data_IF_645675706711
#
_entry.id   IF_645675706711
#
_cell.length_a   1.000
_cell.length_b   1.000
_cell.length_c   1.000
_cell.angle_alpha   90.00
_cell.angle_beta   90.00
_cell.angle_gamma   90.00
#
_symmetry.space_group_name_H-M   'P 1'
#
loop_
_entity.id
_entity.type
_entity.pdbx_description
1 polymer ?
2 non-polymer ?
3 non-polymer ?
4 non-polymer ?
5 non-polymer ?
6 non-polymer ?
7 water ?
#
# COMPACT_ATOMS: atom_id res chain seq x y z
N UNK A 1 -7.53 -25.03 4.01
CA UNK A 1 -7.40 -23.89 4.98
C UNK A 1 -8.70 -23.61 5.71
N UNK A 2 -8.61 -23.00 6.91
CA UNK A 2 -9.76 -22.65 7.75
C UNK A 2 -10.43 -21.37 7.25
N UNK A 3 -11.53 -20.99 7.90
CA UNK A 3 -12.23 -19.77 7.52
C UNK A 3 -11.27 -18.59 7.71
N UNK A 4 -11.45 -17.52 6.91
CA UNK A 4 -10.61 -16.31 6.96
C UNK A 4 -10.38 -15.78 8.38
N UNK A 5 -11.47 -15.59 9.12
CA UNK A 5 -11.35 -15.07 10.47
C UNK A 5 -10.59 -16.02 11.38
N UNK A 6 -10.81 -17.31 11.22
CA UNK A 6 -10.10 -18.27 12.06
C UNK A 6 -8.60 -18.28 11.72
N UNK A 7 -8.27 -18.11 10.45
CA UNK A 7 -6.87 -18.07 10.03
C UNK A 7 -6.18 -16.81 10.56
N UNK A 8 -6.90 -15.68 10.51
CA UNK A 8 -6.36 -14.41 11.01
C UNK A 8 -5.97 -14.59 12.47
N UNK A 9 -6.86 -15.23 13.24
CA UNK A 9 -6.60 -15.48 14.65
C UNK A 9 -5.38 -16.38 14.83
N UNK A 10 -5.33 -17.45 14.03
CA UNK A 10 -4.21 -18.39 14.11
C UNK A 10 -2.90 -17.65 13.85
N UNK A 11 -2.96 -16.69 12.94
CA UNK A 11 -1.76 -15.91 12.60
C UNK A 11 -1.29 -15.08 13.79
N UNK A 12 -2.21 -14.46 14.53
CA UNK A 12 -1.79 -13.68 15.70
C UNK A 12 -1.16 -14.60 16.74
N UNK A 13 -1.76 -15.78 16.91
CA UNK A 13 -1.26 -16.75 17.88
C UNK A 13 0.15 -17.22 17.53
N UNK A 14 0.37 -17.49 16.25
CA UNK A 14 1.68 -17.96 15.81
C UNK A 14 2.75 -16.87 15.78
N UNK A 15 2.36 -15.66 15.41
CA UNK A 15 3.29 -14.52 15.36
C UNK A 15 3.49 -13.75 16.67
N UNK A 16 2.52 -13.85 17.58
CA UNK A 16 2.57 -13.11 18.84
C UNK A 16 2.48 -11.62 18.53
N UNK A 17 1.85 -11.31 17.41
CA UNK A 17 1.69 -9.92 16.99
C UNK A 17 0.25 -9.61 16.64
N UNK A 18 -0.03 -8.33 16.38
CA UNK A 18 -1.38 -7.91 16.01
C UNK A 18 -1.54 -7.92 14.49
N UNK A 19 -2.69 -8.42 14.04
CA UNK A 19 -2.99 -8.44 12.62
C UNK A 19 -4.19 -7.52 12.43
N UNK A 20 -4.15 -6.72 11.37
CA UNK A 20 -5.26 -5.82 11.07
C UNK A 20 -5.68 -6.20 9.66
N UNK A 21 -6.98 -6.39 9.44
CA UNK A 21 -7.43 -6.81 8.12
C UNK A 21 -8.84 -6.40 7.71
N UNK A 22 -8.99 -6.04 6.44
CA UNK A 22 -10.27 -5.66 5.87
C UNK A 22 -10.37 -6.32 4.49
N UNK A 23 -11.52 -6.89 4.18
CA UNK A 23 -11.77 -7.50 2.88
C UNK A 23 -13.01 -6.74 2.44
N UNK A 24 -12.90 -6.02 1.33
CA UNK A 24 -13.98 -5.19 0.85
C UNK A 24 -14.25 -5.29 -0.64
N UNK A 25 -15.54 -5.24 -1.02
CA UNK A 25 -15.91 -5.29 -2.43
C UNK A 25 -15.42 -3.97 -3.04
N UNK A 26 -14.61 -4.03 -4.09
CA UNK A 26 -14.09 -2.82 -4.72
C UNK A 26 -15.18 -1.95 -5.35
N UNK A 27 -16.13 -2.58 -6.04
CA UNK A 27 -17.19 -1.81 -6.70
C UNK A 27 -18.18 -1.12 -5.76
N UNK A 28 -18.58 -1.80 -4.69
CA UNK A 28 -19.58 -1.22 -3.80
C UNK A 28 -19.10 -0.78 -2.42
N UNK A 29 -17.98 -1.32 -1.96
CA UNK A 29 -17.51 -0.94 -0.65
C UNK A 29 -18.06 -1.85 0.45
N UNK A 30 -18.78 -2.91 0.06
CA UNK A 30 -19.32 -3.84 1.05
C UNK A 30 -18.17 -4.47 1.84
N UNK A 31 -18.25 -4.39 3.16
CA UNK A 31 -17.21 -4.96 4.01
C UNK A 31 -17.56 -6.42 4.33
N UNK A 32 -16.71 -7.34 3.91
CA UNK A 32 -16.94 -8.77 4.16
C UNK A 32 -16.28 -9.27 5.43
N UNK A 33 -15.01 -8.95 5.59
CA UNK A 33 -14.26 -9.37 6.76
C UNK A 33 -13.59 -8.15 7.39
N UNK A 34 -13.68 -8.03 8.70
CA UNK A 34 -13.06 -6.91 9.41
C UNK A 34 -12.48 -7.41 10.73
N UNK A 35 -11.18 -7.23 10.90
CA UNK A 35 -10.48 -7.64 12.13
C UNK A 35 -9.54 -6.53 12.55
N UNK A 36 -9.75 -6.00 13.76
CA UNK A 36 -8.94 -4.88 14.27
C UNK A 36 -8.91 -3.81 13.19
N UNK A 37 -10.03 -3.67 12.49
CA UNK A 37 -10.15 -2.72 11.39
C UNK A 37 -10.06 -1.26 11.76
N UNK A 38 -10.28 -0.95 13.04
CA UNK A 38 -10.21 0.42 13.51
C UNK A 38 -8.97 0.68 14.37
N UNK A 39 -8.06 -0.28 14.37
CA UNK A 39 -6.82 -0.14 15.14
C UNK A 39 -5.73 0.41 14.24
N UNK A 40 -4.78 1.14 14.82
CA UNK A 40 -3.69 1.72 14.05
C UNK A 40 -2.56 0.77 13.73
N UNK A 41 -2.02 0.91 12.53
CA UNK A 41 -0.91 0.09 12.03
C UNK A 41 -0.02 0.98 11.18
N UNK A 42 1.31 0.78 11.26
CA UNK A 42 2.21 1.60 10.44
C UNK A 42 1.93 1.29 8.97
N UNK A 43 1.81 2.31 8.13
CA UNK A 43 1.55 2.09 6.71
C UNK A 43 2.76 1.56 5.97
N UNK A 44 3.94 2.01 6.39
CA UNK A 44 5.18 1.64 5.75
C UNK A 44 5.06 2.02 4.27
N UNK A 45 5.64 1.20 3.39
CA UNK A 45 5.64 1.44 1.96
C UNK A 45 4.27 1.55 1.30
N UNK A 46 3.22 1.02 1.95
CA UNK A 46 1.90 1.08 1.35
C UNK A 46 1.39 2.52 1.19
N UNK A 47 1.98 3.46 1.91
CA UNK A 47 1.54 4.86 1.83
C UNK A 47 1.76 5.42 0.43
N UNK A 48 2.68 4.82 -0.32
CA UNK A 48 3.00 5.30 -1.65
C UNK A 48 1.84 5.30 -2.64
N UNK A 49 0.86 4.43 -2.44
CA UNK A 49 -0.28 4.39 -3.34
C UNK A 49 -1.10 5.67 -3.10
N UNK A 50 -1.27 6.04 -1.83
CA UNK A 50 -2.01 7.26 -1.50
C UNK A 50 -1.22 8.47 -2.01
N UNK A 51 0.09 8.43 -1.82
CA UNK A 51 0.97 9.51 -2.30
C UNK A 51 0.72 9.79 -3.78
N UNK A 52 0.79 8.75 -4.61
CA UNK A 52 0.60 8.95 -6.04
C UNK A 52 -0.84 9.30 -6.39
N UNK A 53 -1.76 9.02 -5.48
CA UNK A 53 -3.14 9.41 -5.73
C UNK A 53 -3.19 10.94 -5.61
N UNK A 54 -2.43 11.48 -4.66
CA UNK A 54 -2.38 12.94 -4.46
C UNK A 54 -1.70 13.61 -5.64
N UNK A 55 -0.67 12.96 -6.18
CA UNK A 55 0.05 13.49 -7.34
C UNK A 55 -0.91 13.53 -8.53
N UNK A 56 -1.67 12.46 -8.72
CA UNK A 56 -2.62 12.40 -9.82
C UNK A 56 -3.71 13.47 -9.67
N UNK A 57 -4.07 13.77 -8.42
CA UNK A 57 -5.07 14.80 -8.17
C UNK A 57 -4.52 16.14 -8.67
N UNK A 58 -3.24 16.40 -8.42
CA UNK A 58 -2.64 17.64 -8.88
C UNK A 58 -2.60 17.67 -10.41
N UNK A 59 -2.33 16.52 -11.03
CA UNK A 59 -2.29 16.45 -12.48
C UNK A 59 -3.69 16.76 -13.03
N UNK A 60 -4.71 16.16 -12.43
CA UNK A 60 -6.09 16.40 -12.87
C UNK A 60 -6.44 17.88 -12.77
N UNK A 61 -5.95 18.53 -11.73
CA UNK A 61 -6.23 19.95 -11.51
C UNK A 61 -5.38 20.85 -12.40
N UNK A 62 -4.39 20.28 -13.08
CA UNK A 62 -3.54 21.06 -13.95
C UNK A 62 -2.36 21.71 -13.24
N UNK A 63 -2.09 21.27 -12.02
CA UNK A 63 -0.99 21.82 -11.24
C UNK A 63 0.24 20.92 -11.29
N UNK A 64 0.15 19.88 -12.11
CA UNK A 64 1.25 18.93 -12.25
C UNK A 64 1.10 18.18 -13.57
N UNK A 65 2.19 17.61 -14.06
CA UNK A 65 2.16 16.83 -15.28
C UNK A 65 2.98 15.58 -15.01
N UNK A 66 2.49 14.43 -15.45
CA UNK A 66 3.26 13.21 -15.24
C UNK A 66 4.52 13.26 -16.10
N UNK A 67 4.47 14.09 -17.15
CA UNK A 67 5.62 14.25 -18.04
C UNK A 67 6.74 15.11 -17.47
N UNK A 68 6.40 16.00 -16.55
CA UNK A 68 7.39 16.91 -15.99
C UNK A 68 8.63 16.23 -15.45
N UNK A 69 9.78 16.60 -16.00
CA UNK A 69 11.04 16.00 -15.58
C UNK A 69 11.66 16.73 -14.39
N UNK A 70 11.92 15.97 -13.33
CA UNK A 70 12.53 16.51 -12.12
C UNK A 70 14.00 16.11 -12.08
N UNK A 71 14.87 17.09 -11.85
CA UNK A 71 16.30 16.84 -11.76
C UNK A 71 16.67 16.93 -10.30
N UNK A 72 17.36 15.90 -9.81
CA UNK A 72 17.74 15.88 -8.41
C UNK A 72 19.23 15.60 -8.25
N UNK A 73 19.73 15.73 -7.03
CA UNK A 73 21.14 15.52 -6.75
C UNK A 73 21.38 14.28 -5.90
N UNK A 74 22.61 13.78 -5.90
CA UNK A 74 22.95 12.58 -5.14
C UNK A 74 22.67 12.76 -3.65
N UNK A 75 22.89 13.97 -3.14
CA UNK A 75 22.66 14.25 -1.73
C UNK A 75 21.18 14.14 -1.38
N UNK A 76 20.31 14.13 -2.38
CA UNK A 76 18.87 14.01 -2.15
C UNK A 76 18.45 12.57 -1.93
N UNK A 77 19.32 11.63 -2.29
CA UNK A 77 19.01 10.22 -2.16
C UNK A 77 19.03 9.66 -0.74
N UNK A 78 18.08 8.77 -0.46
CA UNK A 78 18.01 8.11 0.83
C UNK A 78 18.16 6.61 0.58
N UNK A 79 18.19 5.85 1.66
CA UNK A 79 18.36 4.40 1.58
C UNK A 79 17.40 3.68 0.63
N UNK A 80 17.98 2.93 -0.30
CA UNK A 80 17.28 2.12 -1.29
C UNK A 80 16.59 2.93 -2.38
N UNK A 81 17.34 3.16 -3.45
CA UNK A 81 16.88 3.93 -4.59
C UNK A 81 17.37 3.24 -5.86
N UNK A 82 16.93 1.99 -6.09
CA UNK A 82 17.33 1.20 -7.26
C UNK A 82 17.12 1.87 -8.61
N UNK A 83 16.08 2.69 -8.72
CA UNK A 83 15.81 3.36 -9.99
C UNK A 83 16.37 4.78 -9.99
N UNK A 84 16.01 5.56 -8.98
CA UNK A 84 16.46 6.95 -8.92
C UNK A 84 17.98 7.14 -8.93
N UNK A 85 18.74 6.22 -8.36
CA UNK A 85 20.21 6.40 -8.35
C UNK A 85 20.81 6.31 -9.74
N UNK A 86 20.05 5.77 -10.70
CA UNK A 86 20.54 5.62 -12.06
C UNK A 86 20.26 6.84 -12.94
N UNK A 87 19.56 7.84 -12.40
CA UNK A 87 19.22 9.02 -13.20
C UNK A 87 19.66 10.36 -12.62
N UNK A 88 20.87 10.40 -12.06
CA UNK A 88 21.38 11.65 -11.51
C UNK A 88 21.75 12.62 -12.62
N UNK A 89 22.00 12.09 -13.81
CA UNK A 89 22.39 12.93 -14.94
C UNK A 89 21.22 13.41 -15.79
N UNK A 90 20.20 12.57 -15.96
CA UNK A 90 19.07 12.92 -16.80
C UNK A 90 17.74 13.17 -16.10
N UNK A 91 17.68 12.89 -14.80
CA UNK A 91 16.44 13.12 -14.07
C UNK A 91 15.36 12.11 -14.36
N UNK A 92 14.20 12.28 -13.74
CA UNK A 92 13.06 11.39 -13.94
C UNK A 92 11.77 12.19 -14.00
N UNK A 93 10.80 11.71 -14.80
CA UNK A 93 9.52 12.40 -14.89
C UNK A 93 8.71 12.06 -13.64
N UNK A 94 7.73 12.89 -13.33
CA UNK A 94 6.87 12.69 -12.19
C UNK A 94 6.21 11.31 -12.29
N UNK A 95 5.73 10.98 -13.48
CA UNK A 95 5.12 9.67 -13.70
C UNK A 95 6.10 8.54 -13.46
N UNK A 96 7.35 8.72 -13.91
CA UNK A 96 8.38 7.69 -13.71
C UNK A 96 8.66 7.53 -12.22
N UNK A 97 8.64 8.65 -11.50
CA UNK A 97 8.89 8.61 -10.07
C UNK A 97 7.80 7.79 -9.38
N UNK A 98 6.53 7.98 -9.77
CA UNK A 98 5.46 7.20 -9.14
C UNK A 98 5.62 5.71 -9.47
N UNK A 99 6.01 5.41 -10.70
CA UNK A 99 6.20 4.02 -11.09
C UNK A 99 7.34 3.42 -10.28
N UNK A 100 8.43 4.17 -10.12
CA UNK A 100 9.57 3.68 -9.35
C UNK A 100 9.21 3.47 -7.88
N UNK A 101 8.47 4.42 -7.30
CA UNK A 101 8.08 4.33 -5.91
C UNK A 101 7.16 3.14 -5.65
N UNK A 102 6.13 3.01 -6.49
CA UNK A 102 5.17 1.93 -6.32
C UNK A 102 5.60 0.55 -6.82
N UNK A 103 6.16 0.46 -8.02
CA UNK A 103 6.52 -0.85 -8.56
C UNK A 103 7.91 -1.38 -8.19
N UNK A 104 8.81 -0.49 -7.79
CA UNK A 104 10.16 -0.89 -7.44
C UNK A 104 10.59 -0.56 -6.01
N UNK A 105 9.66 0.02 -5.23
CA UNK A 105 9.97 0.36 -3.86
C UNK A 105 11.05 1.40 -3.68
N UNK A 106 11.23 2.26 -4.68
CA UNK A 106 12.26 3.30 -4.63
C UNK A 106 11.91 4.38 -3.59
N UNK A 107 12.73 4.48 -2.54
CA UNK A 107 12.48 5.45 -1.46
C UNK A 107 12.77 6.89 -1.79
N UNK A 108 13.81 7.14 -2.59
CA UNK A 108 14.12 8.51 -2.94
C UNK A 108 13.03 9.04 -3.88
N UNK A 109 12.55 8.20 -4.80
CA UNK A 109 11.49 8.64 -5.70
C UNK A 109 10.29 9.09 -4.87
N UNK A 110 9.98 8.32 -3.83
CA UNK A 110 8.86 8.65 -2.95
C UNK A 110 9.06 10.01 -2.25
N UNK A 111 10.26 10.27 -1.74
CA UNK A 111 10.53 11.54 -1.07
C UNK A 111 10.41 12.72 -2.03
N UNK A 112 10.88 12.54 -3.26
CA UNK A 112 10.79 13.60 -4.25
C UNK A 112 9.32 13.92 -4.51
N UNK A 113 8.49 12.88 -4.66
CA UNK A 113 7.07 13.05 -4.90
C UNK A 113 6.39 13.68 -3.67
N UNK A 114 6.80 13.24 -2.49
CA UNK A 114 6.22 13.75 -1.25
C UNK A 114 6.46 15.25 -1.15
N UNK A 115 7.62 15.71 -1.59
CA UNK A 115 7.92 17.13 -1.55
C UNK A 115 6.96 17.90 -2.45
N UNK A 116 6.62 17.32 -3.61
CA UNK A 116 5.72 18.00 -4.53
C UNK A 116 4.30 18.17 -3.99
N UNK A 117 3.90 17.32 -3.04
CA UNK A 117 2.54 17.44 -2.50
C UNK A 117 2.47 18.15 -1.16
N UNK A 118 3.55 18.81 -0.78
CA UNK A 118 3.56 19.53 0.48
C UNK A 118 4.09 18.75 1.66
N UNK A 119 4.85 17.69 1.36
CA UNK A 119 5.42 16.87 2.42
C UNK A 119 4.40 16.05 3.18
N UNK A 120 4.82 15.42 4.28
CA UNK A 120 3.92 14.60 5.11
C UNK A 120 2.64 15.36 5.49
N UNK A 121 2.80 16.62 5.84
CA UNK A 121 1.65 17.45 6.21
C UNK A 121 0.73 17.64 5.01
N UNK A 122 1.33 17.85 3.85
CA UNK A 122 0.53 18.06 2.64
C UNK A 122 -0.27 16.82 2.26
N UNK A 123 0.33 15.64 2.40
CA UNK A 123 -0.36 14.41 2.05
C UNK A 123 -1.49 14.15 3.05
N UNK A 124 -1.24 14.45 4.32
CA UNK A 124 -2.25 14.26 5.35
C UNK A 124 -3.44 15.19 5.09
N UNK A 125 -3.16 16.40 4.63
CA UNK A 125 -4.22 17.36 4.32
C UNK A 125 -5.04 16.80 3.16
N UNK A 126 -4.36 16.17 2.21
CA UNK A 126 -5.03 15.56 1.06
C UNK A 126 -5.97 14.46 1.54
N UNK A 127 -5.51 13.65 2.49
CA UNK A 127 -6.32 12.58 3.04
C UNK A 127 -7.57 13.17 3.69
N UNK A 128 -7.39 14.26 4.43
CA UNK A 128 -8.52 14.92 5.09
C UNK A 128 -9.50 15.43 4.04
N UNK A 129 -8.96 15.93 2.93
CA UNK A 129 -9.78 16.46 1.86
C UNK A 129 -10.62 15.43 1.13
N UNK A 130 -10.23 14.15 1.18
CA UNK A 130 -11.02 13.11 0.53
C UNK A 130 -11.84 12.34 1.56
N UNK A 131 -11.94 12.90 2.78
CA UNK A 131 -12.74 12.27 3.80
C UNK A 131 -12.11 11.25 4.73
N UNK A 132 -10.80 11.05 4.62
CA UNK A 132 -10.10 10.11 5.51
C UNK A 132 -9.64 10.94 6.70
N UNK A 133 -10.29 10.76 7.83
CA UNK A 133 -9.94 11.54 9.02
C UNK A 133 -9.05 10.78 10.01
N UNK A 134 -8.50 9.65 9.59
CA UNK A 134 -7.66 8.84 10.47
C UNK A 134 -6.21 8.68 10.01
N UNK A 135 -6.01 8.32 8.74
CA UNK A 135 -4.67 8.12 8.20
C UNK A 135 -3.82 9.38 8.32
N UNK A 136 -2.56 9.21 8.65
CA UNK A 136 -1.65 10.35 8.80
C UNK A 136 -0.21 9.98 8.44
N UNK A 137 0.46 10.88 7.72
CA UNK A 137 1.87 10.65 7.42
C UNK A 137 2.56 11.78 8.18
N UNK A 138 3.64 11.47 8.87
CA UNK A 138 4.34 12.47 9.66
C UNK A 138 5.80 12.63 9.30
N UNK A 139 6.36 11.57 8.73
CA UNK A 139 7.78 11.57 8.38
C UNK A 139 8.06 11.19 6.93
N UNK A 140 9.34 11.21 6.58
CA UNK A 140 9.79 10.90 5.22
C UNK A 140 10.44 9.52 5.22
N UNK A 141 10.88 9.07 4.04
CA UNK A 141 11.58 7.80 3.93
C UNK A 141 12.99 8.12 4.43
N UNK A 142 13.61 7.22 5.20
CA UNK A 142 13.02 5.95 5.60
C UNK A 142 12.53 5.92 7.04
N UNK A 143 12.61 7.05 7.74
CA UNK A 143 12.18 7.10 9.15
C UNK A 143 10.72 6.70 9.38
N UNK A 144 9.86 6.90 8.38
CA UNK A 144 8.45 6.58 8.53
C UNK A 144 8.16 5.08 8.76
N UNK A 145 9.18 4.24 8.59
CA UNK A 145 9.02 2.79 8.78
C UNK A 145 9.46 2.33 10.18
N UNK A 146 9.79 3.29 11.06
CA UNK A 146 10.28 2.94 12.39
C UNK A 146 9.36 2.06 13.23
N UNK A 147 8.05 2.25 13.09
CA UNK A 147 7.08 1.43 13.80
C UNK A 147 7.32 1.25 15.30
N UNK A 148 7.48 2.37 16.01
CA UNK A 148 7.69 2.30 17.44
C UNK A 148 6.37 1.90 18.10
N UNK A 149 6.44 1.12 19.17
CA UNK A 149 5.24 0.68 19.88
C UNK A 149 4.46 1.89 20.38
N UNK A 150 3.15 1.90 20.14
CA UNK A 150 2.31 2.99 20.59
C UNK A 150 2.51 4.34 19.93
N UNK A 151 3.27 4.38 18.85
CA UNK A 151 3.53 5.63 18.13
C UNK A 151 2.48 5.79 17.03
N UNK A 152 1.74 6.89 17.08
CA UNK A 152 0.69 7.16 16.11
C UNK A 152 1.19 7.71 14.78
N UNK A 153 2.45 8.10 14.72
CA UNK A 153 2.99 8.64 13.48
C UNK A 153 2.96 7.67 12.32
N UNK A 154 2.69 8.19 11.12
CA UNK A 154 2.70 7.39 9.90
C UNK A 154 1.84 6.14 9.95
N UNK A 155 0.63 6.28 10.49
CA UNK A 155 -0.26 5.13 10.60
C UNK A 155 -1.58 5.32 9.86
N UNK A 156 -2.28 4.20 9.71
CA UNK A 156 -3.60 4.16 9.11
C UNK A 156 -4.32 3.06 9.89
N UNK A 157 -5.56 2.77 9.50
CA UNK A 157 -6.28 1.66 10.10
C UNK A 157 -6.71 0.87 8.87
N UNK A 158 -6.96 -0.44 9.03
CA UNK A 158 -7.37 -1.25 7.88
C UNK A 158 -8.61 -0.67 7.19
N UNK A 159 -9.59 -0.26 7.99
CA UNK A 159 -10.83 0.30 7.47
C UNK A 159 -10.60 1.61 6.70
N UNK A 160 -9.77 2.48 7.26
CA UNK A 160 -9.48 3.77 6.64
C UNK A 160 -8.75 3.60 5.31
N UNK A 161 -7.72 2.75 5.31
CA UNK A 161 -6.93 2.51 4.11
C UNK A 161 -7.76 1.89 3.00
N UNK A 162 -8.59 0.91 3.33
CA UNK A 162 -9.44 0.27 2.33
C UNK A 162 -10.38 1.30 1.73
N UNK A 163 -11.02 2.10 2.59
CA UNK A 163 -11.95 3.12 2.12
C UNK A 163 -11.25 4.15 1.23
N UNK A 164 -10.07 4.57 1.65
CA UNK A 164 -9.31 5.56 0.90
C UNK A 164 -8.87 5.02 -0.46
N UNK A 165 -8.38 3.78 -0.49
CA UNK A 165 -7.95 3.19 -1.74
C UNK A 165 -9.14 3.09 -2.68
N UNK A 166 -10.30 2.69 -2.14
CA UNK A 166 -11.49 2.58 -2.97
C UNK A 166 -11.89 3.94 -3.55
N UNK A 167 -11.76 4.99 -2.73
CA UNK A 167 -12.10 6.34 -3.16
C UNK A 167 -11.19 6.76 -4.32
N UNK A 168 -9.90 6.51 -4.17
CA UNK A 168 -8.94 6.89 -5.20
C UNK A 168 -9.12 6.13 -6.51
N UNK A 169 -9.42 4.83 -6.40
CA UNK A 169 -9.57 4.00 -7.59
C UNK A 169 -10.92 4.03 -8.28
N UNK A 170 -11.99 4.33 -7.54
CA UNK A 170 -13.32 4.28 -8.15
C UNK A 170 -14.34 5.40 -7.94
N UNK A 171 -14.14 6.26 -6.96
CA UNK A 171 -15.13 7.31 -6.67
C UNK A 171 -15.23 8.49 -7.62
N UNK A 172 -14.43 8.48 -8.68
CA UNK A 172 -14.46 9.57 -9.65
C UNK A 172 -13.96 10.89 -9.06
N UNK A 173 -13.21 10.82 -7.96
CA UNK A 173 -12.61 12.01 -7.38
C UNK A 173 -11.45 12.29 -8.33
N UNK A 174 -10.82 11.22 -8.82
CA UNK A 174 -9.73 11.34 -9.78
C UNK A 174 -10.35 11.11 -11.16
N UNK A 175 -9.75 11.70 -12.19
CA UNK A 175 -10.25 11.54 -13.55
C UNK A 175 -10.20 10.07 -13.95
N UNK A 176 -10.90 9.71 -15.03
CA UNK A 176 -10.91 8.34 -15.49
C UNK A 176 -9.49 7.87 -15.78
N UNK A 177 -8.73 8.69 -16.52
CA UNK A 177 -7.36 8.31 -16.87
C UNK A 177 -6.49 8.14 -15.62
N UNK A 178 -6.65 9.03 -14.65
CA UNK A 178 -5.86 8.93 -13.42
C UNK A 178 -6.20 7.68 -12.62
N UNK A 179 -7.48 7.33 -12.53
CA UNK A 179 -7.87 6.12 -11.79
C UNK A 179 -7.23 4.91 -12.47
N UNK A 180 -7.23 4.90 -13.80
CA UNK A 180 -6.65 3.82 -14.56
C UNK A 180 -5.14 3.72 -14.37
N UNK A 181 -4.50 4.88 -14.25
CA UNK A 181 -3.05 4.94 -14.04
C UNK A 181 -2.67 4.38 -12.67
N UNK A 182 -3.40 4.79 -11.63
CA UNK A 182 -3.09 4.33 -10.28
C UNK A 182 -3.25 2.82 -10.22
N UNK A 183 -4.28 2.30 -10.87
CA UNK A 183 -4.53 0.88 -10.90
C UNK A 183 -3.40 0.14 -11.61
N UNK A 184 -2.99 0.66 -12.78
CA UNK A 184 -1.92 0.00 -13.53
C UNK A 184 -0.61 -0.02 -12.74
N UNK A 185 -0.33 1.01 -11.94
CA UNK A 185 0.90 1.02 -11.15
C UNK A 185 0.88 -0.15 -10.15
N UNK A 186 -0.28 -0.41 -9.54
CA UNK A 186 -0.39 -1.51 -8.59
C UNK A 186 -0.30 -2.86 -9.32
N UNK A 187 -0.86 -2.92 -10.54
CA UNK A 187 -0.81 -4.13 -11.32
C UNK A 187 0.65 -4.42 -11.69
N UNK A 188 1.41 -3.35 -11.92
CA UNK A 188 2.80 -3.49 -12.33
C UNK A 188 3.84 -3.70 -11.23
N UNK A 189 3.41 -3.89 -9.98
CA UNK A 189 4.38 -4.10 -8.92
C UNK A 189 5.38 -5.18 -9.30
N UNK A 190 6.66 -4.87 -9.18
CA UNK A 190 7.70 -5.84 -9.50
C UNK A 190 8.30 -6.50 -8.26
N UNK A 191 8.01 -5.95 -7.09
CA UNK A 191 8.53 -6.47 -5.83
C UNK A 191 7.84 -7.75 -5.33
N UNK A 192 6.52 -7.72 -5.24
CA UNK A 192 5.78 -8.87 -4.75
C UNK A 192 4.81 -9.45 -5.78
N UNK A 193 4.37 -8.61 -6.71
CA UNK A 193 3.42 -9.04 -7.72
C UNK A 193 3.73 -10.38 -8.38
N UNK A 194 4.88 -10.49 -9.05
CA UNK A 194 5.29 -11.72 -9.73
C UNK A 194 5.32 -12.94 -8.81
N UNK A 195 5.86 -12.76 -7.61
CA UNK A 195 5.94 -13.86 -6.64
C UNK A 195 4.54 -14.35 -6.28
N UNK A 196 3.63 -13.40 -5.99
CA UNK A 196 2.26 -13.74 -5.64
C UNK A 196 1.57 -14.53 -6.76
N UNK A 197 1.71 -14.07 -7.99
CA UNK A 197 1.10 -14.76 -9.12
C UNK A 197 1.62 -16.18 -9.24
N UNK A 198 2.93 -16.36 -9.01
CA UNK A 198 3.54 -17.68 -9.12
C UNK A 198 2.86 -18.69 -8.19
N UNK A 199 2.30 -18.20 -7.09
CA UNK A 199 1.63 -19.09 -6.13
C UNK A 199 0.11 -18.97 -6.11
N UNK A 200 -0.45 -18.07 -6.92
CA UNK A 200 -1.91 -17.94 -6.96
C UNK A 200 -2.45 -18.98 -7.93
N UNK A 201 -3.62 -19.57 -7.61
CA UNK A 201 -4.18 -20.57 -8.52
C UNK A 201 -4.52 -19.84 -9.81
N UNK A 202 -4.62 -20.56 -10.92
CA UNK A 202 -4.95 -19.93 -12.18
C UNK A 202 -6.31 -19.24 -12.05
N UNK A 203 -6.46 -18.10 -12.71
CA UNK A 203 -7.73 -17.37 -12.69
C UNK A 203 -7.85 -16.24 -11.69
N UNK A 204 -6.86 -16.11 -10.80
CA UNK A 204 -6.91 -15.05 -9.81
C UNK A 204 -6.10 -13.80 -10.17
N UNK A 205 -6.79 -12.67 -10.11
CA UNK A 205 -6.24 -11.36 -10.40
C UNK A 205 -5.52 -10.83 -9.17
N UNK A 206 -4.41 -10.13 -9.38
CA UNK A 206 -3.69 -9.52 -8.27
C UNK A 206 -3.05 -8.21 -8.68
N UNK A 207 -3.18 -7.20 -7.81
CA UNK A 207 -2.58 -5.88 -8.02
C UNK A 207 -2.20 -5.58 -6.58
N UNK A 208 -1.08 -4.90 -6.35
CA UNK A 208 -0.67 -4.69 -4.97
C UNK A 208 0.45 -3.68 -4.73
N UNK A 209 0.67 -3.41 -3.45
CA UNK A 209 1.76 -2.60 -2.95
C UNK A 209 2.02 -3.16 -1.55
N UNK A 210 3.24 -3.61 -1.30
CA UNK A 210 3.60 -4.18 -0.01
C UNK A 210 4.55 -3.26 0.74
N UNK A 211 4.72 -3.52 2.03
CA UNK A 211 5.61 -2.71 2.84
C UNK A 211 6.10 -3.50 4.04
N UNK A 212 7.21 -3.04 4.61
CA UNK A 212 7.80 -3.68 5.78
C UNK A 212 8.46 -2.63 6.66
N UNK A 213 8.52 -2.89 7.95
CA UNK A 213 9.12 -1.95 8.88
C UNK A 213 9.78 -2.66 10.04
N UNK A 214 10.13 -1.91 11.07
CA UNK A 214 10.78 -2.48 12.25
C UNK A 214 9.77 -3.20 13.14
N UNK A 215 10.30 -3.94 14.11
CA UNK A 215 9.47 -4.68 15.06
C UNK A 215 8.45 -5.58 14.39
N UNK A 216 8.85 -6.17 13.27
CA UNK A 216 7.99 -7.08 12.54
C UNK A 216 6.90 -6.45 11.69
N UNK A 217 6.84 -5.13 11.63
CA UNK A 217 5.80 -4.47 10.84
C UNK A 217 5.82 -4.97 9.40
N UNK A 218 4.65 -5.30 8.86
CA UNK A 218 4.55 -5.82 7.51
C UNK A 218 3.16 -5.52 7.01
N UNK A 219 3.00 -5.33 5.70
CA UNK A 219 1.66 -5.05 5.23
C UNK A 219 1.49 -5.12 3.73
N UNK A 220 0.23 -5.18 3.32
CA UNK A 220 -0.07 -5.22 1.92
C UNK A 220 -1.46 -4.68 1.64
N UNK A 221 -1.55 -3.88 0.58
CA UNK A 221 -2.82 -3.36 0.13
C UNK A 221 -2.93 -3.96 -1.26
N UNK A 222 -4.02 -4.66 -1.51
CA UNK A 222 -4.20 -5.32 -2.79
C UNK A 222 -5.60 -5.41 -3.32
N UNK A 223 -5.66 -5.79 -4.60
CA UNK A 223 -6.91 -6.01 -5.32
C UNK A 223 -6.80 -7.49 -5.69
N UNK A 224 -7.83 -8.25 -5.35
CA UNK A 224 -7.82 -9.68 -5.61
C UNK A 224 -9.18 -10.19 -6.06
N UNK A 225 -9.19 -11.24 -6.86
CA UNK A 225 -10.46 -11.78 -7.30
C UNK A 225 -10.38 -12.87 -8.34
N UNK A 226 -11.37 -13.78 -8.34
CA UNK A 226 -11.40 -14.88 -9.32
C UNK A 226 -11.84 -14.34 -10.68
N UNK A 227 -11.80 -15.22 -11.68
CA UNK A 227 -12.19 -14.87 -13.03
C UNK A 227 -11.44 -13.65 -13.54
N UNK A 228 -10.17 -13.53 -13.12
CA UNK A 228 -9.29 -12.44 -13.54
C UNK A 228 -9.87 -11.05 -13.37
N UNK A 229 -10.61 -10.84 -12.30
CA UNK A 229 -11.22 -9.54 -12.02
C UNK A 229 -10.78 -9.00 -10.66
N UNK A 230 -10.57 -7.69 -10.58
CA UNK A 230 -10.18 -7.05 -9.33
C UNK A 230 -11.47 -6.90 -8.51
N UNK A 231 -11.96 -8.01 -7.97
CA UNK A 231 -13.21 -7.98 -7.23
C UNK A 231 -13.17 -7.33 -5.85
N UNK A 232 -12.12 -7.61 -5.09
CA UNK A 232 -12.06 -7.05 -3.75
C UNK A 232 -10.75 -6.39 -3.35
N UNK A 233 -10.87 -5.45 -2.43
CA UNK A 233 -9.72 -4.77 -1.87
C UNK A 233 -9.43 -5.57 -0.62
N UNK A 234 -8.16 -5.93 -0.42
CA UNK A 234 -7.76 -6.66 0.76
C UNK A 234 -6.57 -5.94 1.37
N UNK A 235 -6.75 -5.51 2.61
CA UNK A 235 -5.71 -4.79 3.34
C UNK A 235 -5.32 -5.61 4.57
N UNK A 236 -4.03 -5.94 4.67
CA UNK A 236 -3.54 -6.70 5.80
C UNK A 236 -2.26 -6.06 6.35
N UNK A 237 -2.27 -5.76 7.64
CA UNK A 237 -1.13 -5.16 8.31
C UNK A 237 -0.77 -6.02 9.50
N UNK A 238 0.53 -6.12 9.76
CA UNK A 238 1.04 -6.88 10.89
C UNK A 238 1.94 -5.92 11.67
N UNK A 239 1.96 -6.06 12.99
CA UNK A 239 2.82 -5.22 13.82
C UNK A 239 3.20 -5.90 15.12
N UNK A 240 4.32 -5.48 15.68
CA UNK A 240 4.82 -5.99 16.95
C UNK A 240 4.94 -7.50 17.08
N UNK A 241 5.66 -8.10 16.14
CA UNK A 241 5.92 -9.53 16.15
C UNK A 241 7.42 -9.68 15.91
N UNK A 242 8.06 -10.61 16.64
CA UNK A 242 9.50 -10.83 16.48
C UNK A 242 9.80 -11.86 15.39
N UNK A 243 8.77 -12.31 14.68
CA UNK A 243 8.95 -13.32 13.65
C UNK A 243 9.80 -12.93 12.45
N UNK A 244 10.40 -13.93 11.82
CA UNK A 244 11.22 -13.72 10.64
C UNK A 244 10.34 -13.18 9.52
N UNK A 245 10.97 -12.54 8.55
CA UNK A 245 10.25 -11.99 7.40
C UNK A 245 9.55 -13.14 6.69
N UNK A 246 10.23 -14.27 6.56
CA UNK A 246 9.65 -15.44 5.89
C UNK A 246 8.34 -15.87 6.52
N UNK A 247 8.32 -15.97 7.85
CA UNK A 247 7.11 -16.40 8.53
C UNK A 247 6.00 -15.36 8.45
N UNK A 248 6.37 -14.09 8.45
CA UNK A 248 5.37 -13.05 8.34
C UNK A 248 4.77 -13.11 6.93
N UNK A 249 5.61 -13.40 5.94
CA UNK A 249 5.13 -13.53 4.56
C UNK A 249 4.20 -14.73 4.47
N UNK A 250 4.60 -15.82 5.12
CA UNK A 250 3.80 -17.05 5.11
C UNK A 250 2.43 -16.88 5.73
N UNK A 251 2.37 -16.14 6.84
CA UNK A 251 1.10 -15.91 7.53
C UNK A 251 0.15 -15.08 6.69
N UNK A 252 0.66 -14.03 6.05
CA UNK A 252 -0.18 -13.20 5.20
C UNK A 252 -0.69 -14.04 4.04
N UNK A 253 0.19 -14.85 3.47
CA UNK A 253 -0.19 -15.72 2.35
C UNK A 253 -1.27 -16.68 2.82
N UNK A 254 -1.13 -17.15 4.06
CA UNK A 254 -2.11 -18.07 4.63
C UNK A 254 -3.49 -17.46 4.73
N UNK A 255 -3.54 -16.17 5.05
CA UNK A 255 -4.82 -15.47 5.14
C UNK A 255 -5.38 -15.40 3.73
N UNK A 256 -4.52 -15.14 2.77
CA UNK A 256 -4.96 -15.08 1.38
C UNK A 256 -5.51 -16.44 0.95
N UNK A 257 -4.84 -17.51 1.35
CA UNK A 257 -5.28 -18.86 1.00
C UNK A 257 -6.68 -19.12 1.55
N UNK A 258 -6.94 -18.66 2.77
CA UNK A 258 -8.25 -18.86 3.41
C UNK A 258 -9.33 -18.12 2.63
N UNK A 259 -9.01 -16.92 2.15
CA UNK A 259 -9.95 -16.13 1.38
C UNK A 259 -10.26 -16.87 0.09
N UNK A 260 -9.21 -17.34 -0.58
CA UNK A 260 -9.34 -18.06 -1.84
C UNK A 260 -10.20 -19.32 -1.71
N UNK A 261 -9.99 -20.07 -0.65
CA UNK A 261 -10.73 -21.32 -0.43
C UNK A 261 -12.17 -21.11 0.03
N UNK A 262 -12.46 -19.93 0.58
CA UNK A 262 -13.78 -19.59 1.09
C UNK A 262 -14.16 -18.19 0.57
N UNK A 263 -14.19 -18.05 -0.76
CA UNK A 263 -14.48 -16.78 -1.39
C UNK A 263 -15.94 -16.31 -1.38
N UNK A 264 -16.86 -17.23 -1.61
CA UNK A 264 -18.27 -16.84 -1.65
C UNK A 264 -18.93 -16.59 -0.30
N UNK A 265 -18.75 -15.37 0.20
CA UNK A 265 -19.32 -14.96 1.48
C UNK A 265 -20.11 -13.68 1.30
X LIG B 1 -5.01 -24.45 -3.94
X LIG B 1 -4.79 -25.30 -5.23
X LIG B 1 -5.64 -24.79 -6.42
X LIG B 1 -7.13 -24.54 -6.00
X LIG B 1 -7.25 -23.85 -4.60
X LIG B 1 -8.73 -23.76 -4.12
X LIG B 1 -3.39 -25.36 -5.59
X LIG B 1 -5.58 -25.76 -7.50
X LIG B 1 -6.38 -24.46 -3.57
X LIG B 1 -9.35 -25.06 -4.04
X LIG B 1 -4.55 -23.06 -4.09
X LIG B 1 -7.78 -23.73 -6.99
X LIG B 1 -2.06 -20.33 -2.14
X LIG B 1 -1.31 -21.59 -2.67
X LIG B 1 -2.20 -22.39 -3.67
X LIG B 1 -3.62 -22.65 -3.06
X LIG B 1 -4.19 -21.38 -2.37
X LIG B 1 -5.51 -21.69 -1.61
X LIG B 1 -1.26 -19.58 -1.12
X LIG B 1 -0.05 -21.24 -3.28
X LIG B 1 -1.58 -23.64 -4.01
X LIG B 1 -3.24 -20.77 -1.49
X LIG B 1 -5.37 -22.79 -0.70
X LIG B 1 -1.50 -18.18 -1.21
X LIG B 1 -0.79 -17.63 -2.44
X LIG B 1 -0.98 -16.13 -2.56
X LIG B 1 -0.37 -15.41 -1.37
X LIG B 1 -0.69 -13.93 -1.39
X LIG B 1 -2.19 -13.69 -1.40
X LIG B 1 -2.43 -12.24 -1.02
X LIG B 1 -2.84 -12.16 0.50
X LIG B 1 -3.01 -10.66 0.94
X LIG B 1 -4.03 -9.87 0.00
X LIG B 1 -3.75 -10.09 -1.55
X LIG B 1 -3.53 -11.60 -1.94
X LIG C 1 4.79 -16.95 0.44
X LIG C 1 4.67 -16.39 -0.97
X LIG C 1 4.75 -14.86 -0.98
X LIG C 1 3.67 -14.24 -0.10
X LIG C 1 3.56 -12.70 -0.26
X LIG C 1 2.30 -12.23 0.58
X LIG C 1 2.13 -10.66 0.56
X LIG C 1 3.45 -9.93 1.05
X LIG C 1 4.70 -10.39 0.21
X LIG C 1 4.87 -11.97 0.23
X LIG D 1 11.48 -4.30 -1.16
X LIG D 1 11.20 -5.71 -1.03
X LIG D 1 10.38 -3.39 -1.35
X LIG D 1 12.52 -3.82 0.22
X LIG D 1 11.70 -3.73 1.56
X LIG D 1 10.64 -2.70 1.47
X LIG D 1 10.30 -2.15 2.64
X LIG D 1 13.66 -4.87 0.36
X LIG D 1 13.14 -2.44 -0.14
X LIG D 1 14.08 -1.97 0.90
X LIG D 1 15.36 -2.31 0.78
X LIG D 1 15.98 -1.75 1.80
X LIG D 1 13.87 -1.22 1.97
X LIG D 1 15.09 -1.07 2.54
X LIG D 1 11.11 -5.06 1.97
X LIG D 1 10.02 -5.45 1.49
X LIG D 1 11.71 -5.79 2.78
X LIG D 1 9.24 -1.19 2.75
X LIG D 1 8.42 -0.73 1.55
X LIG D 1 8.32 -1.43 0.58
X LIG E 1 11.10 -1.97 3.25
X LIG E 1 10.51 -1.26 2.48
X LIG E 1 9.09 -1.59 2.08
X LIG E 1 8.18 -0.45 2.48
X LIG E 1 7.78 -0.37 3.60
X LIG F 1 -4.52 -27.46 0.99
X LIG F 1 -5.22 -27.05 -0.31
X LIG F 1 -5.08 -25.64 -0.44
X LIG F 1 -4.41 -27.71 -1.45
X LIG F 1 -6.73 -27.34 -0.17
X LIG F 1 -7.67 -27.72 -1.33
X LIG F 1 -7.89 -26.69 -2.29
X LIG F 1 -9.01 -28.17 -0.76
X LIG G 1 -8.86 17.33 -2.53
X LIG G 1 -8.77 17.37 -4.05
X LIG G 1 -9.06 18.72 -4.42
X LIG G 1 -7.34 17.08 -4.50
X LIG G 1 -9.81 16.56 -4.85
X LIG G 1 -9.96 15.05 -4.66
X LIG G 1 -11.35 14.82 -4.58
X LIG G 1 -9.31 14.33 -5.83
#
# INVERSE_FOLDING_TARGET
SPQPLEQIKLSESQLSGRVGMIEMDLASGRTLTAWRADERFPMMSTFKVVLCGAVLARVDAGDEQLERKIHYRQQDLVDYSPVSEKHLADGMTVGELCAAAITMGDNSAANLLLATVGGPAGLTAFLRQIGDNVTRLDRWETELNEALPGDARDTTTPASMAATLRKLLTSQRLSARSQRQLLQWMVDDRVAGPLIRSVLPAGWFIADKTGAGERGARGIVALLGPNNKAERIVVIYLRDTPASMAERNQQIAGIGAALIEHWQR
MA4 C1 C2 C3 C4 C5 C6 O2 O3 O5 O6 O1 O4 C10 C20 C30 C40 C50 C60 O10 O20 O30 O50 O60 C11 C21 C31 C41 C51 C61 C12 C22 C32 C42 C52 C62
MA4 C31 C41 C51 C61 C12 C22 C32 C42 C52 C62
TBE S1 O12 O13 C2 C3 N4 C5 C20 C14 N15 N16 N17 C18 C19 C9 O10 O11 C6 C7 O8
MDD OA4 CA5 CA6 CA7 OA8
MRD C1 C2 O2 CM C3 C4 O4 C5
MPD C1 C2 O2 CM C3 C4 O4 C5
#
